data_IF_874769362756
#
_entry.id   IF_874769362756
#
_cell.length_a   1.000
_cell.length_b   1.000
_cell.length_c   1.000
_cell.angle_alpha   90.00
_cell.angle_beta   90.00
_cell.angle_gamma   90.00
#
_symmetry.space_group_name_H-M   'P 1'
#
loop_
_entity.id
_entity.type
_entity.pdbx_description
1 polymer ?
#
# COMPACT_ATOMS: atom_id res chain seq x y z
N UNK A 1 15.62 -28.19 -19.95
CA UNK A 1 14.92 -27.96 -19.15
C UNK A 1 13.76 -27.69 -19.76
N UNK A 2 12.07 -28.01 -19.15
CA UNK A 2 11.26 -27.72 -19.73
C UNK A 2 10.57 -26.05 -19.11
N UNK A 3 10.52 -25.10 -19.58
CA UNK A 3 10.27 -23.96 -19.51
C UNK A 3 8.65 -23.51 -19.74
N UNK A 4 8.41 -22.21 -19.60
CA UNK A 4 6.88 -22.03 -19.68
C UNK A 4 6.39 -21.81 -20.95
N UNK A 5 5.23 -21.46 -21.18
CA UNK A 5 4.89 -20.73 -22.88
C UNK A 5 3.57 -20.12 -22.28
N UNK A 6 3.71 -18.85 -22.27
CA UNK A 6 2.54 -17.80 -22.28
C UNK A 6 1.70 -17.53 -23.59
N UNK A 7 0.80 -17.64 -23.72
CA UNK A 7 -0.13 -17.39 -24.63
C UNK A 7 -0.64 -16.37 -24.41
N UNK A 8 -0.25 -14.97 -25.53
CA UNK A 8 -1.87 -13.86 -25.01
C UNK A 8 -2.80 -13.82 -25.82
N UNK A 9 -3.94 -13.19 -25.53
CA UNK A 9 -4.68 -13.25 -26.21
C UNK A 9 -4.52 -12.14 -27.64
N UNK A 10 -3.24 -11.82 -28.06
CA UNK A 10 -3.15 -11.53 -29.31
C UNK A 10 -2.42 -12.13 -30.37
N UNK A 11 -2.53 -13.19 -29.84
CA UNK A 11 -1.86 -14.78 -30.59
C UNK A 11 -0.44 -14.92 -30.11
N UNK A 12 0.12 -14.10 -29.61
CA UNK A 12 1.93 -13.66 -29.53
C UNK A 12 2.17 -15.04 -28.18
N UNK A 13 2.92 -15.75 -28.68
CA UNK A 13 3.58 -16.72 -27.79
C UNK A 13 4.98 -16.35 -27.04
N UNK A 14 4.85 -16.17 -25.67
CA UNK A 14 6.26 -15.78 -24.59
C UNK A 14 6.79 -17.32 -24.24
N UNK A 15 8.26 -17.55 -24.24
CA UNK A 15 8.75 -18.60 -23.86
C UNK A 15 9.57 -18.18 -22.87
N UNK A 16 10.02 -18.56 -21.31
CA UNK A 16 10.78 -18.00 -19.99
C UNK A 16 10.82 -19.35 -19.53
N UNK A 17 12.08 -19.76 -18.39
CA UNK A 17 11.83 -20.98 -17.60
C UNK A 17 11.15 -20.34 -16.45
N UNK A 18 10.63 -19.79 -15.91
CA UNK A 18 9.86 -19.18 -15.10
C UNK A 18 8.83 -18.37 -15.15
N UNK A 19 7.76 -18.46 -14.19
CA UNK A 19 6.47 -17.55 -14.55
C UNK A 19 6.22 -17.15 -13.31
N UNK A 20 6.30 -15.79 -12.69
CA UNK A 20 5.96 -14.98 -11.79
C UNK A 20 4.43 -14.28 -11.86
N UNK A 21 3.64 -14.67 -11.31
CA UNK A 21 1.79 -14.24 -11.39
C UNK A 21 1.77 -13.35 -10.29
N UNK A 22 1.35 -11.73 -10.37
CA UNK A 22 1.77 -10.64 -9.40
C UNK A 22 0.17 -9.97 -9.39
N UNK A 23 -1.02 -11.15 -9.57
CA UNK A 23 -2.21 -9.89 -10.36
C UNK A 23 -2.73 -9.49 -9.10
N UNK A 24 -2.54 -9.89 -7.60
CA UNK A 24 -3.23 -9.36 -6.60
C UNK A 24 -3.38 -10.31 -5.56
N UNK A 25 -3.66 -9.92 -4.62
CA UNK A 25 -4.45 -10.74 -2.86
C UNK A 25 -5.76 -10.54 -3.01
N UNK A 26 -6.14 -12.16 -2.31
CA UNK A 26 -7.33 -12.70 -1.97
C UNK A 26 -7.50 -12.88 -0.79
N UNK A 27 -8.84 -12.92 0.14
CA UNK A 27 -8.83 -12.72 1.96
C UNK A 27 -8.36 -14.45 2.05
N UNK A 28 -7.95 -14.80 2.37
CA UNK A 28 -7.38 -16.61 3.19
C UNK A 28 -8.23 -17.21 4.80
N UNK A 29 -9.93 -17.32 3.51
CA UNK A 29 -10.56 -17.35 4.52
C UNK A 29 -11.48 -19.09 3.56
N UNK A 30 -10.87 -19.32 2.68
CA UNK A 30 -11.82 -20.66 2.34
C UNK A 30 -11.82 -21.55 3.49
N UNK A 31 -10.28 -21.97 4.32
CA UNK A 31 -10.39 -22.81 5.26
C UNK A 31 -11.20 -22.70 6.73
N UNK A 32 -11.75 -21.72 6.84
CA UNK A 32 -12.33 -21.20 8.17
C UNK A 32 -13.58 -21.62 8.21
N UNK A 33 -14.23 -22.24 7.90
CA UNK A 33 -15.57 -22.75 7.52
C UNK A 33 -16.93 -21.28 8.00
N UNK A 34 -16.59 -20.76 7.52
CA UNK A 34 -17.21 -18.96 7.95
C UNK A 34 -19.23 -19.31 7.65
N UNK A 35 -19.50 -20.15 6.65
CA UNK A 35 -20.69 -20.75 7.21
C UNK A 35 -21.99 -21.13 8.19
N UNK A 36 -20.51 -22.14 9.17
CA UNK A 36 -21.01 -22.80 10.33
C UNK A 36 -21.52 -21.55 11.17
N UNK A 37 -20.70 -20.15 10.89
CA UNK A 37 -21.38 -19.02 12.06
C UNK A 37 -22.01 -18.30 11.27
N UNK A 38 -22.33 -18.11 9.92
CA UNK A 38 -23.23 -18.01 9.33
C UNK A 38 -22.39 -16.38 8.62
N UNK A 39 -21.42 -16.23 8.37
CA UNK A 39 -20.46 -15.16 7.91
C UNK A 39 -19.99 -15.55 6.50
N UNK A 40 -20.39 -14.44 5.80
CA UNK A 40 -19.84 -14.72 3.95
C UNK A 40 -18.69 -14.08 3.55
N UNK A 41 -18.08 -13.70 2.64
CA UNK A 41 -16.93 -13.03 2.24
C UNK A 41 -17.41 -12.30 1.04
N UNK A 42 -16.98 -11.40 0.21
CA UNK A 42 -17.31 -10.71 -0.57
C UNK A 42 -16.43 -11.88 -1.99
N UNK A 43 -16.27 -11.18 -3.37
CA UNK A 43 -16.21 -12.10 -4.68
C UNK A 43 -14.50 -12.04 -4.26
N UNK A 44 -13.74 -11.46 -3.27
CA UNK A 44 -12.20 -11.82 -3.37
C UNK A 44 -12.25 -12.03 -2.02
N UNK A 45 -12.79 -13.15 -1.15
CA UNK A 45 -12.58 -13.76 -0.07
C UNK A 45 -12.75 -12.68 1.28
N UNK A 46 -12.89 -11.62 1.23
CA UNK A 46 -13.01 -10.53 2.01
C UNK A 46 -14.16 -10.45 3.03
N UNK A 47 -13.86 -10.39 4.62
CA UNK A 47 -14.85 -9.81 5.22
C UNK A 47 -15.15 -8.92 5.62
N UNK A 48 -16.71 -8.58 5.61
CA UNK A 48 -17.12 -7.06 5.70
C UNK A 48 -17.04 -6.79 7.36
N UNK A 49 -16.66 -5.26 7.43
CA UNK A 49 -16.15 -5.08 9.11
C UNK A 49 -17.16 -3.64 9.04
N UNK A 50 -17.04 -3.30 10.32
CA UNK A 50 -17.73 -1.95 10.69
C UNK A 50 -15.91 -1.20 10.93
N UNK A 51 -16.31 -0.12 11.52
CA UNK A 51 -15.31 1.10 11.86
C UNK A 51 -14.43 0.46 13.08
N UNK A 52 -15.27 -0.38 14.18
CA UNK A 52 -14.36 -1.32 15.08
C UNK A 52 -13.79 -2.65 14.22
N UNK A 53 -14.29 -2.86 13.65
CA UNK A 53 -13.68 -3.95 12.94
C UNK A 53 -14.69 -5.53 13.07
N UNK A 54 -15.26 -4.97 13.79
CA UNK A 54 -16.09 -6.30 13.66
C UNK A 54 -17.21 -6.15 12.64
N UNK A 55 -17.16 -8.22 13.00
CA UNK A 55 -18.04 -8.64 11.46
C UNK A 55 -19.43 -8.40 11.62
N UNK A 56 -20.46 -9.00 10.57
CA UNK A 56 -21.90 -8.70 10.99
C UNK A 56 -22.09 -9.51 12.41
N UNK A 57 -21.11 -10.61 13.34
CA UNK A 57 -21.08 -10.96 14.17
C UNK A 57 -20.40 -10.13 15.40
N UNK A 58 -21.18 -9.34 16.44
CA UNK A 58 -20.15 -8.37 16.77
C UNK A 58 -19.33 -9.06 18.00
N UNK A 59 -19.25 -10.09 18.28
CA UNK A 59 -18.07 -10.51 19.53
C UNK A 59 -17.06 -11.60 18.07
N UNK A 60 -17.40 -11.34 16.79
CA UNK A 60 -16.16 -11.46 15.87
C UNK A 60 -15.47 -10.66 15.35
N UNK A 61 -14.07 -10.02 15.43
CA UNK A 61 -13.32 -9.23 14.55
C UNK A 61 -12.74 -9.89 13.56
N UNK A 62 -12.05 -8.95 12.84
CA UNK A 62 -11.58 -9.42 11.34
C UNK A 62 -10.38 -8.31 10.97
N UNK A 63 -9.23 -7.89 10.75
CA UNK A 63 -8.13 -6.99 10.75
C UNK A 63 -7.30 -7.68 9.35
N UNK A 64 -6.46 -6.67 9.06
CA UNK A 64 -5.08 -6.79 7.81
C UNK A 64 -6.18 -7.54 6.46
N UNK A 65 -5.21 -7.95 5.95
CA UNK A 65 -5.86 -8.41 4.34
C UNK A 65 -6.70 -9.11 4.19
N UNK A 66 -7.46 -10.02 5.15
CA UNK A 66 -8.87 -10.47 4.79
C UNK A 66 -10.18 -9.38 5.08
N UNK A 67 -9.64 -7.91 5.64
CA UNK A 67 -10.89 -7.19 5.53
C UNK A 67 -10.76 -6.23 4.37
N UNK A 68 -9.62 -6.56 3.50
CA UNK A 68 -9.21 -5.89 2.38
C UNK A 68 -8.33 -4.69 2.71
N UNK A 69 -8.59 -3.19 1.64
CA UNK A 69 -7.31 -2.51 1.39
C UNK A 69 -7.76 -1.80 2.88
N UNK A 70 -6.52 -1.41 3.65
CA UNK A 70 -5.53 -1.30 3.16
C UNK A 70 -4.32 -2.75 3.33
N UNK A 71 -4.21 -3.34 2.47
CA UNK A 71 -2.95 -4.47 2.67
C UNK A 71 -1.82 -4.55 2.91
N UNK A 72 -1.39 -3.02 3.94
CA UNK A 72 -0.19 -3.17 4.68
C UNK A 72 -0.15 -3.50 5.93
N UNK A 73 1.10 -4.33 6.59
CA UNK A 73 1.73 -4.48 7.38
C UNK A 73 1.24 -3.86 8.79
N UNK A 74 2.11 -2.29 8.83
CA UNK A 74 1.77 -1.26 9.56
C UNK A 74 0.19 -1.09 9.95
N UNK A 75 -0.93 -0.96 8.62
CA UNK A 75 -2.06 -0.60 8.97
C UNK A 75 -2.77 -2.28 9.40
N UNK A 76 -2.30 -3.34 9.65
CA UNK A 76 -2.94 -4.84 9.84
C UNK A 76 -3.10 -4.21 11.58
N UNK A 77 -1.07 -3.53 11.59
CA UNK A 77 -0.98 -4.08 13.38
C UNK A 77 -2.02 -2.79 14.17
N UNK A 78 -1.99 -1.35 13.38
CA UNK A 78 -2.78 -0.71 13.90
C UNK A 78 -4.57 -1.38 13.78
N UNK A 79 -5.13 -1.78 12.89
CA UNK A 79 -6.44 -2.76 12.98
C UNK A 79 -6.57 -3.24 14.15
N UNK A 80 -5.41 -4.32 14.47
CA UNK A 80 -5.53 -5.34 15.54
C UNK A 80 -5.83 -4.53 17.18
N UNK A 81 -4.67 -3.11 17.01
CA UNK A 81 -5.11 -2.34 18.26
C UNK A 81 -6.46 -1.66 18.11
N UNK A 82 -7.06 -1.44 17.47
CA UNK A 82 -7.95 -0.63 17.27
C UNK A 82 -9.36 -1.95 18.28
N UNK A 83 -9.00 -2.85 17.22
CA UNK A 83 -10.07 -4.46 17.68
C UNK A 83 -10.12 -4.70 18.76
N UNK A 84 -9.08 -4.72 19.26
CA UNK A 84 -8.41 -4.80 20.83
C UNK A 84 -8.82 -4.13 21.17
N UNK A 85 -8.59 -2.98 21.93
CA UNK A 85 -9.54 -1.88 22.26
C UNK A 85 -11.20 -1.98 22.56
N UNK A 86 -11.76 -2.28 21.05
CA UNK A 86 -13.26 -2.28 20.57
C UNK A 86 -13.73 -3.98 21.93
N UNK A 87 -12.91 -4.55 21.62
CA UNK A 87 -13.10 -5.92 22.12
C UNK A 87 -12.94 -6.00 23.59
N UNK A 88 -11.97 -4.91 24.30
CA UNK A 88 -11.78 -5.09 25.54
C UNK A 88 -13.14 -3.86 26.44
N UNK A 89 -13.49 -2.54 25.73
CA UNK A 89 -14.07 -1.63 26.36
C UNK A 89 -15.21 -1.12 25.69
N UNK A 90 -15.75 -2.07 24.62
CA UNK A 90 -17.08 -2.01 23.65
C UNK A 90 -16.83 -1.36 23.10
N UNK A 91 -15.52 0.37 23.09
CA UNK A 91 -15.67 1.24 21.84
C UNK A 91 -14.26 1.29 21.73
N UNK A 92 -14.11 2.12 20.59
CA UNK A 92 -12.55 2.04 20.25
C UNK A 92 -12.50 3.80 19.66
N UNK A 93 -12.09 4.65 20.56
CA UNK A 93 -11.39 6.30 20.26
C UNK A 93 -10.76 6.59 19.12
N UNK A 94 -9.64 5.47 18.96
CA UNK A 94 -9.17 5.20 17.77
C UNK A 94 -9.42 4.64 16.28
N UNK A 95 -8.90 5.67 15.49
CA UNK A 95 -9.20 4.89 14.06
C UNK A 95 -8.26 4.92 13.47
N UNK A 96 -7.97 4.04 12.39
CA UNK A 96 -7.10 4.20 11.38
C UNK A 96 -6.43 5.29 10.72
N UNK A 97 -5.48 5.84 10.84
CA UNK A 97 -5.36 7.43 9.83
C UNK A 97 -5.87 6.68 8.33
N UNK A 98 -6.48 7.98 7.81
CA UNK A 98 -6.62 7.96 6.05
C UNK A 98 -5.53 8.03 5.23
N UNK A 99 -4.95 8.82 5.80
CA UNK A 99 -3.62 9.67 4.57
C UNK A 99 -2.03 8.21 5.46
N UNK A 100 -2.58 6.94 4.01
CA UNK A 100 -1.23 6.42 5.20
C UNK A 100 -0.27 6.03 4.00
N UNK A 101 0.56 6.00 4.41
CA UNK A 101 2.10 6.54 3.55
C UNK A 101 2.13 5.36 3.03
N UNK A 102 2.66 5.11 1.84
CA UNK A 102 2.86 3.50 0.71
C UNK A 102 3.87 3.76 0.26
N UNK A 103 4.86 3.09 0.11
CA UNK A 103 6.16 2.67 -0.45
C UNK A 103 6.07 1.53 -1.59
N UNK A 104 6.65 1.93 -2.30
CA UNK A 104 7.19 0.70 -3.36
C UNK A 104 8.61 0.60 -3.54
N UNK A 105 9.17 -0.67 -3.21
CA UNK A 105 10.67 -0.65 -3.58
C UNK A 105 10.87 -1.35 -4.46
N UNK A 106 11.22 -0.39 -5.91
CA UNK A 106 11.37 -0.86 -7.04
C UNK A 106 12.80 -0.05 -6.92
N UNK A 107 13.31 -0.18 -7.74
CA UNK A 107 14.75 1.38 -8.30
C UNK A 107 14.63 2.42 -9.55
N UNK A 108 14.41 3.65 -9.24
CA UNK A 108 14.29 4.29 -7.85
C UNK A 108 13.01 3.92 -7.38
N UNK A 109 13.18 3.53 -5.81
CA UNK A 109 11.44 3.57 -5.05
C UNK A 109 10.94 4.73 -5.22
N UNK A 110 9.88 4.44 -4.79
CA UNK A 110 8.43 5.31 -5.17
C UNK A 110 7.83 5.31 -3.87
N UNK A 111 7.66 6.49 -3.49
CA UNK A 111 6.43 6.81 -1.95
C UNK A 111 5.51 7.57 -1.96
N UNK A 112 4.12 7.65 -2.01
CA UNK A 112 3.21 8.64 -1.47
C UNK A 112 2.25 8.30 -0.54
N UNK A 113 1.84 9.47 -0.25
CA UNK A 113 0.99 9.65 1.12
C UNK A 113 0.03 10.55 0.74
N UNK A 114 -1.19 10.63 1.08
CA UNK A 114 -2.05 11.88 1.09
C UNK A 114 -3.22 11.50 -0.75
N UNK A 115 -3.53 12.58 -0.73
CA UNK A 115 -3.95 12.66 -2.07
C UNK A 115 -3.40 13.31 -3.26
N UNK A 116 -4.07 12.44 -4.13
CA UNK A 116 -3.36 12.47 -5.87
C UNK A 116 -3.95 13.21 -6.78
N UNK A 117 -3.37 14.20 -7.71
CA UNK A 117 -3.58 15.29 -8.26
C UNK A 117 -5.37 14.99 -8.75
N UNK A 118 -5.25 13.59 -9.45
CA UNK A 118 -6.50 13.25 -9.78
C UNK A 118 -7.43 13.00 -9.63
N UNK A 119 -6.93 12.46 -7.78
CA UNK A 119 -8.47 12.28 -6.79
C UNK A 119 -8.74 14.14 -6.24
N UNK A 120 -7.68 14.63 -5.98
CA UNK A 120 -7.88 16.15 -5.88
C UNK A 120 -9.12 17.03 -7.03
N UNK A 121 -8.64 16.42 -8.54
CA UNK A 121 -9.77 17.13 -9.59
C UNK A 121 -11.16 16.35 -9.37
N UNK A 122 -11.19 14.70 -8.95
CA UNK A 122 -12.28 14.55 -8.98
C UNK A 122 -13.12 15.08 -8.41
N UNK A 123 -12.48 15.59 -6.93
CA UNK A 123 -13.19 15.99 -5.67
C UNK A 123 -13.22 18.13 -6.22
N UNK A 124 -12.99 18.29 -7.30
CA UNK A 124 -12.92 19.54 -7.91
C UNK A 124 -12.29 20.44 -6.70
N UNK A 125 -11.62 20.17 -5.96
CA UNK A 125 -10.49 20.61 -5.09
C UNK A 125 -9.54 21.85 -5.51
N UNK A 126 -9.71 23.34 -5.74
CA UNK A 126 -8.17 23.63 -6.38
C UNK A 126 -6.81 23.45 -6.09
N UNK A 127 -6.15 23.25 -7.21
CA UNK A 127 -4.72 22.87 -6.47
C UNK A 127 -3.50 23.38 -7.18
N UNK A 128 -2.61 23.71 -6.19
CA UNK A 128 -1.05 23.88 -7.23
C UNK A 128 0.11 23.02 -6.87
N UNK A 129 0.78 22.43 -7.97
CA UNK A 129 1.73 21.61 -7.49
C UNK A 129 3.16 22.44 -7.57
N UNK A 130 3.53 21.92 -6.89
CA UNK A 130 5.32 21.87 -6.54
C UNK A 130 6.00 20.63 -7.24
N UNK A 131 6.78 20.57 -8.08
CA UNK A 131 7.73 19.77 -8.80
C UNK A 131 9.24 20.27 -8.74
N UNK A 132 10.00 19.76 -8.24
CA UNK A 132 11.69 19.22 -8.11
C UNK A 132 12.30 18.15 -8.88
N UNK A 133 12.94 18.09 -9.51
CA UNK A 133 13.60 16.72 -10.38
C UNK A 133 15.00 16.92 -10.25
N UNK A 134 15.10 15.47 -9.80
CA UNK A 134 16.39 15.13 -9.13
C UNK A 134 17.77 15.30 -9.47
N UNK A 135 17.70 15.89 -11.08
CA UNK A 135 18.73 16.27 -11.68
C UNK A 135 19.15 17.24 -11.30
N UNK A 136 18.35 18.26 -11.05
CA UNK A 136 18.68 19.38 -10.47
C UNK A 136 19.11 19.68 -8.97
N UNK A 137 19.29 18.80 -8.19
CA UNK A 137 19.52 18.62 -6.76
C UNK A 137 21.10 18.12 -6.76
N UNK A 138 22.13 18.89 -5.93
CA UNK A 138 23.23 18.32 -6.28
C UNK A 138 23.70 17.45 -5.32
N UNK A 139 22.91 17.27 -4.41
CA UNK A 139 23.48 15.82 -3.82
C UNK A 139 22.57 14.88 -5.05
N UNK A 140 21.65 14.77 -5.37
CA UNK A 140 21.56 14.09 -6.43
C UNK A 140 22.71 13.65 -7.87
N UNK A 141 23.13 14.89 -7.86
CA UNK A 141 24.55 14.58 -9.22
C UNK A 141 25.82 13.94 -8.35
N UNK A 142 25.93 14.73 -6.98
CA UNK A 142 26.76 13.70 -6.07
C UNK A 142 26.76 12.30 -5.73
N UNK A 143 25.82 11.90 -5.58
CA UNK A 143 25.60 10.13 -5.54
C UNK A 143 25.37 9.70 -6.66
N UNK A 144 24.88 10.34 -7.55
CA UNK A 144 25.06 9.55 -9.57
C UNK A 144 23.67 9.26 -9.68
N UNK A 145 22.62 9.58 -8.68
CA UNK A 145 20.96 9.59 -8.64
C UNK A 145 20.47 10.55 -9.04
N UNK A 146 20.75 10.97 -10.01
CA UNK A 146 19.80 11.65 -11.09
C UNK A 146 18.08 11.88 -11.47
N UNK A 147 17.96 10.29 -11.48
CA UNK A 147 16.75 9.77 -12.26
C UNK A 147 15.02 10.01 -10.81
N UNK A 148 14.83 10.94 -10.63
CA UNK A 148 13.70 10.97 -9.59
C UNK A 148 12.99 12.24 -9.91
N UNK A 149 11.58 12.34 -9.26
CA UNK A 149 11.10 13.73 -9.02
C UNK A 149 10.21 13.68 -7.74
N UNK A 150 9.99 15.01 -6.90
CA UNK A 150 9.58 15.52 -6.01
C UNK A 150 8.28 15.81 -6.62
N UNK A 151 6.99 15.78 -6.62
CA UNK A 151 5.57 16.09 -6.88
C UNK A 151 4.65 16.17 -5.36
N UNK A 152 4.23 17.84 -5.27
CA UNK A 152 3.50 18.25 -4.09
C UNK A 152 2.22 19.07 -4.58
N UNK A 153 1.05 18.42 -4.68
CA UNK A 153 -0.24 19.12 -4.85
C UNK A 153 -0.65 19.68 -2.99
N UNK A 154 -0.69 21.46 -3.59
CA UNK A 154 -1.23 22.29 -2.43
C UNK A 154 -2.39 22.56 -3.02
N UNK A 155 -4.03 21.90 -2.23
CA UNK A 155 -4.92 22.77 -2.26
C UNK A 155 -4.61 24.46 -2.12
N UNK A 156 -5.56 24.97 -2.37
CA UNK A 156 -5.57 26.34 -2.66
C UNK A 156 -6.58 26.59 -1.84
N UNK A 157 -6.28 28.01 -0.62
CA UNK A 157 -7.21 27.80 0.72
C UNK A 157 -6.68 27.68 2.17
N UNK A 158 -7.15 28.63 3.06
CA UNK A 158 -6.24 28.67 4.51
C UNK A 158 -6.23 27.18 5.15
N UNK A 159 -6.94 26.41 4.76
CA UNK A 159 -7.12 24.64 4.91
C UNK A 159 -5.62 24.30 5.27
N UNK A 160 -4.72 24.32 6.29
CA UNK A 160 -4.15 23.11 6.72
C UNK A 160 -4.56 22.03 7.08
N UNK A 161 -4.82 21.35 5.71
CA UNK A 161 -5.16 19.81 5.46
C UNK A 161 -4.05 19.17 5.08
N UNK A 162 -3.40 18.00 6.16
CA UNK A 162 -1.89 18.18 5.48
C UNK A 162 -2.12 16.68 4.57
N UNK A 163 -2.98 16.76 3.62
CA UNK A 163 -3.21 15.70 2.67
C UNK A 163 -1.96 15.67 1.84
N UNK A 164 -0.79 15.62 1.65
CA UNK A 164 0.50 15.74 0.94
C UNK A 164 0.23 14.94 -0.16
N UNK A 165 0.45 14.90 -1.41
CA UNK A 165 1.02 13.58 -1.88
C UNK A 165 2.56 13.99 -2.11
N UNK A 166 3.49 13.24 -1.31
CA UNK A 166 4.83 13.23 -1.65
C UNK A 166 4.81 12.47 -2.32
N UNK A 167 4.82 12.32 -3.52
CA UNK A 167 5.14 11.58 -4.73
C UNK A 167 6.87 11.79 -4.73
N UNK A 168 7.35 10.95 -4.38
CA UNK A 168 9.02 10.75 -4.25
C UNK A 168 9.55 9.50 -4.63
N UNK A 169 10.15 9.69 -5.60
CA UNK A 169 10.90 9.46 -6.28
C UNK A 169 12.56 9.15 -6.25
N UNK A 170 13.52 8.49 -5.21
CA UNK A 170 14.63 8.14 -5.25
C UNK A 170 15.27 7.20 -3.94
N UNK A 171 15.10 6.37 -3.99
CA UNK A 171 16.65 5.31 -3.20
C UNK A 171 17.00 4.05 -4.96
N UNK A 172 17.68 4.40 -5.12
CA UNK A 172 18.88 3.58 -5.33
C UNK A 172 19.50 3.30 -4.51
N UNK A 173 19.92 2.43 -3.95
CA UNK A 173 21.32 1.67 -3.14
C UNK A 173 22.11 1.00 -4.37
N UNK A 174 22.92 1.62 -4.71
CA UNK A 174 24.55 0.97 -5.27
C UNK A 174 24.29 -0.20 -4.44
N UNK A 175 23.94 -1.58 -5.43
CA UNK A 175 24.02 -2.78 -5.27
C UNK A 175 25.22 -3.51 -5.34
N UNK A 176 26.79 -2.37 -5.97
CA UNK A 176 27.70 -3.06 -6.79
C UNK A 176 28.55 -3.58 -5.31
N UNK A 177 27.94 -3.33 -4.03
CA UNK A 177 28.94 -3.59 -2.88
C UNK A 177 28.63 -5.10 -1.67
N UNK A 178 29.81 -6.24 -2.26
CA UNK A 178 29.93 -7.07 -1.59
C UNK A 178 28.71 -7.85 -0.72
N UNK A 179 28.78 -9.17 -1.67
CA UNK A 179 27.77 -10.37 -0.38
C UNK A 179 28.41 -10.33 1.13
N UNK A 180 27.23 -9.99 1.82
CA UNK A 180 27.45 -10.31 3.38
C UNK A 180 26.61 -9.18 4.45
N UNK A 181 26.00 -8.04 3.62
CA UNK A 181 25.39 -7.17 4.24
C UNK A 181 23.69 -7.19 4.35
N UNK A 182 23.16 -8.81 4.89
CA UNK A 182 21.89 -8.86 4.75
C UNK A 182 21.71 -8.52 6.15
N UNK A 183 21.62 -7.82 6.81
CA UNK A 183 21.35 -7.39 8.11
C UNK A 183 19.26 -6.59 8.08
N UNK A 184 18.46 -8.16 8.17
CA UNK A 184 17.53 -7.78 8.47
C UNK A 184 16.57 -6.36 9.80
N UNK A 185 17.67 -5.78 10.47
CA UNK A 185 16.90 -5.71 11.83
C UNK A 185 17.03 -4.31 11.65
N UNK A 186 16.21 -3.63 10.78
CA UNK A 186 16.34 -1.79 10.65
C UNK A 186 14.91 -1.41 10.42
N UNK A 187 14.11 -2.65 10.58
CA UNK A 187 12.61 -2.11 10.68
C UNK A 187 11.82 -3.05 11.53
N UNK A 188 11.81 -2.33 13.17
CA UNK A 188 10.70 -2.34 13.78
C UNK A 188 10.70 -0.71 14.59
#
# INVERSE_FOLDING_TARGET
>A
MMGVIMHLKSGKKLKADCLLYANGRTGNTDSLALENIGLQTDSRGQLKVNSMYQTALPHIYAVGDVIGYPSLASAAYDQGRIAAQALIKGEASAHLIEDIPTGIYTIPEISSVGKTEQQLTAMKVPYEVGRAQFKHLARAQIVGMSVGTLKIPVPQGNQRDPGYSLLWRARGRDYSHRPGDYGAERWR
#
